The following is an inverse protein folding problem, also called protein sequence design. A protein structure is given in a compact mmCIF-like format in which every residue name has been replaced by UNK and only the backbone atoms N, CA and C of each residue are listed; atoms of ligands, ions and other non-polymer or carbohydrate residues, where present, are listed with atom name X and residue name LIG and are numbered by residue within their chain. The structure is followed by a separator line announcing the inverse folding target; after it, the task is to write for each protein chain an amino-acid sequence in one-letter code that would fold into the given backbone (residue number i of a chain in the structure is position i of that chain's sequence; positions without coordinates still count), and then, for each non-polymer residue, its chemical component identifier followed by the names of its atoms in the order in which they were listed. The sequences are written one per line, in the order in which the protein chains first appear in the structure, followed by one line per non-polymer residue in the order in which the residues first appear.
data_IF_040118549274
#
_entry.id   IF_040118549274
#
_cell.length_a   1.000
_cell.length_b   1.000
_cell.length_c   1.000
_cell.angle_alpha   90.00
_cell.angle_beta   90.00
_cell.angle_gamma   90.00
#
_symmetry.space_group_name_H-M   'P 1'
#
loop_
_entity.id
_entity.type
_entity.pdbx_description
1 polymer ?
#
# COMPACT_ATOMS: atom_id res chain seq x y z
N UNK A 1 -31.48 18.75 78.05
CA UNK A 1 -30.04 18.87 77.57
C UNK A 1 -29.23 17.55 76.93
N UNK A 2 -28.26 17.36 76.38
CA UNK A 2 -27.97 16.60 75.45
C UNK A 2 -28.39 16.34 74.38
N UNK A 3 -28.21 16.92 72.77
CA UNK A 3 -26.91 16.94 72.10
C UNK A 3 -27.19 15.47 71.50
N UNK A 4 -26.87 15.40 69.84
CA UNK A 4 -26.14 14.49 69.30
C UNK A 4 -26.71 13.68 67.98
N UNK A 5 -26.53 13.62 66.74
CA UNK A 5 -25.53 13.95 66.10
C UNK A 5 -25.74 13.20 64.93
N UNK A 6 -25.74 14.75 63.41
CA UNK A 6 -25.84 14.64 62.12
C UNK A 6 -24.73 13.13 61.43
N UNK A 7 -25.16 12.46 60.97
CA UNK A 7 -24.12 11.88 60.37
C UNK A 7 -24.09 12.03 58.57
N UNK A 8 -22.89 13.11 57.96
CA UNK A 8 -23.10 13.13 56.49
C UNK A 8 -22.04 12.43 56.31
N UNK A 9 -22.71 11.45 55.59
CA UNK A 9 -21.58 10.40 54.23
C UNK A 9 -21.23 11.33 53.25
N UNK A 10 -19.53 11.57 53.52
CA UNK A 10 -18.88 12.41 52.13
C UNK A 10 -18.96 11.12 51.05
N UNK A 11 -19.57 10.78 50.09
CA UNK A 11 -18.69 9.86 49.01
C UNK A 11 -17.95 10.90 47.97
N UNK A 12 -16.49 10.17 48.46
CA UNK A 12 -15.34 10.52 47.36
C UNK A 12 -15.38 9.70 45.91
N UNK A 13 -16.38 10.06 45.19
CA UNK A 13 -16.35 9.65 44.00
C UNK A 13 -14.21 9.68 43.11
N UNK A 14 -13.72 8.75 43.63
CA UNK A 14 -12.30 8.97 43.08
C UNK A 14 -12.60 8.89 41.33
N UNK A 15 -12.54 9.65 40.50
CA UNK A 15 -12.44 9.62 39.00
C UNK A 15 -10.97 8.95 38.81
N UNK A 16 -11.07 7.43 38.55
CA UNK A 16 -9.68 7.16 38.34
C UNK A 16 -9.90 7.83 36.54
N UNK A 17 -8.83 8.95 35.87
CA UNK A 17 -8.22 9.07 34.65
C UNK A 17 -7.50 8.19 34.45
N UNK A 18 -8.03 6.63 33.48
CA UNK A 18 -7.20 6.35 32.87
C UNK A 18 -6.86 6.86 31.61
N UNK A 19 -5.16 7.67 32.09
CA UNK A 19 -4.81 7.62 30.89
C UNK A 19 -4.59 6.75 30.04
N UNK A 20 -5.27 6.96 28.53
CA UNK A 20 -5.22 6.37 27.56
C UNK A 20 -3.90 6.40 26.52
N UNK A 21 -3.32 4.95 26.62
CA UNK A 21 -1.86 5.26 26.14
C UNK A 21 -1.79 6.25 24.99
N UNK A 22 -0.70 6.64 24.81
CA UNK A 22 -0.05 7.79 23.36
C UNK A 22 -0.20 6.59 22.80
N UNK A 23 -0.75 7.05 21.69
CA UNK A 23 -0.59 6.88 20.22
C UNK A 23 1.04 6.50 19.51
N UNK A 24 0.92 4.97 19.29
CA UNK A 24 2.09 4.52 18.83
C UNK A 24 2.72 5.50 17.52
N UNK A 25 2.95 6.08 17.30
CA UNK A 25 3.28 6.96 15.81
C UNK A 25 3.33 5.45 14.85
N UNK A 26 2.53 5.89 14.09
CA UNK A 26 2.02 4.75 12.72
C UNK A 26 3.12 4.37 12.16
N UNK A 27 4.04 3.65 11.75
CA UNK A 27 4.72 3.48 10.79
C UNK A 27 4.62 3.67 9.14
N UNK A 28 4.97 4.31 8.41
CA UNK A 28 4.71 4.73 6.99
C UNK A 28 4.62 3.44 6.13
N UNK A 29 5.95 2.67 6.59
CA UNK A 29 6.40 1.48 5.98
C UNK A 29 6.96 0.71 6.81
N UNK A 30 7.09 -0.47 5.87
CA UNK A 30 7.64 -1.56 6.85
C UNK A 30 9.21 -1.77 6.79
N UNK A 31 9.78 -2.08 7.81
CA UNK A 31 11.22 -1.92 7.85
C UNK A 31 12.01 -3.89 7.50
N UNK A 32 12.44 -3.65 6.66
CA UNK A 32 13.42 -5.04 6.54
C UNK A 32 14.75 -5.01 6.05
N UNK A 33 14.99 -5.32 7.42
CA UNK A 33 16.70 -5.22 7.89
C UNK A 33 16.88 -6.72 7.54
N UNK A 34 18.35 -7.32 6.90
CA UNK A 34 18.49 -8.44 6.67
C UNK A 34 20.33 -8.55 6.57
N UNK A 35 21.27 -9.23 7.58
CA UNK A 35 22.10 -9.63 7.90
C UNK A 35 23.18 -10.95 7.37
N UNK A 36 23.56 -10.64 5.87
CA UNK A 36 23.41 -11.55 5.24
C UNK A 36 24.84 -11.42 3.98
N UNK A 37 25.43 -12.87 4.49
CA UNK A 37 27.07 -12.87 3.96
C UNK A 37 26.83 -12.79 2.18
N UNK A 38 26.64 -11.57 1.59
CA UNK A 38 26.70 -11.28 0.20
C UNK A 38 27.74 -11.30 -0.29
N UNK A 39 28.78 -11.19 -0.06
CA UNK A 39 30.16 -11.95 -0.83
C UNK A 39 30.25 -13.43 -0.74
N UNK A 40 29.56 -14.31 -0.17
CA UNK A 40 30.05 -15.73 -0.55
C UNK A 40 28.98 -16.10 -1.64
N UNK A 41 27.96 -15.90 -2.27
CA UNK A 41 27.25 -15.54 -2.87
C UNK A 41 26.02 -16.78 -2.68
N UNK A 42 26.25 -18.02 -1.59
CA UNK A 42 25.74 -18.66 -1.13
C UNK A 42 24.17 -18.25 -0.88
N UNK A 43 23.96 -17.53 -0.66
CA UNK A 43 22.48 -16.60 -0.49
C UNK A 43 21.37 -15.85 -1.80
N UNK A 44 21.94 -16.08 -2.84
CA UNK A 44 21.44 -15.51 -4.02
C UNK A 44 20.13 -15.48 -4.51
N UNK A 45 19.46 -16.66 -4.08
CA UNK A 45 18.09 -16.83 -4.08
C UNK A 45 17.38 -16.29 -3.50
N UNK A 46 18.00 -16.08 -1.74
CA UNK A 46 17.20 -14.82 -0.81
C UNK A 46 17.53 -13.44 -1.37
N UNK A 47 18.25 -13.45 -1.61
CA UNK A 47 18.94 -11.28 -2.11
C UNK A 47 17.97 -11.22 -3.21
N UNK A 48 17.39 -12.09 -4.24
CA UNK A 48 16.56 -12.23 -5.46
C UNK A 48 15.44 -11.49 -4.75
N UNK A 49 15.12 -12.92 -4.00
CA UNK A 49 13.44 -12.67 -3.19
C UNK A 49 13.52 -11.18 -2.47
N UNK A 50 14.63 -10.77 -1.63
CA UNK A 50 14.45 -9.39 -1.23
C UNK A 50 14.30 -8.22 -2.02
N UNK A 51 15.00 -8.58 -3.72
CA UNK A 51 14.59 -7.33 -4.72
C UNK A 51 13.44 -7.44 -5.03
N UNK A 52 12.73 -8.90 -5.17
CA UNK A 52 11.35 -8.75 -5.89
C UNK A 52 10.38 -8.48 -4.82
N UNK A 53 10.82 -8.38 -3.73
CA UNK A 53 9.56 -7.74 -2.19
C UNK A 53 9.95 -6.54 -2.55
N UNK A 54 11.27 -5.74 -2.64
CA UNK A 54 11.42 -3.91 -2.61
C UNK A 54 10.14 -3.76 -3.90
N UNK A 55 10.70 -4.35 -5.05
CA UNK A 55 9.95 -4.18 -6.18
C UNK A 55 8.54 -4.12 -5.94
N UNK A 56 8.27 -5.42 -5.25
CA UNK A 56 6.41 -5.57 -5.16
C UNK A 56 5.64 -4.26 -4.25
N UNK A 57 6.51 -3.89 -3.13
CA UNK A 57 5.84 -3.19 -2.27
C UNK A 57 6.33 -1.74 -2.26
N UNK A 58 7.49 -1.33 -2.78
CA UNK A 58 7.75 -0.02 -3.14
C UNK A 58 7.89 0.34 -1.88
N UNK A 59 7.69 1.84 -1.89
CA UNK A 59 7.64 2.91 -0.29
C UNK A 59 6.75 2.19 0.72
N UNK A 60 5.90 0.97 0.39
CA UNK A 60 5.32 -0.05 1.57
C UNK A 60 6.94 -0.50 2.83
N UNK A 61 7.66 -0.68 1.64
CA UNK A 61 8.76 -1.62 2.13
C UNK A 61 10.02 -1.04 2.11
N UNK A 62 10.86 -0.61 3.20
CA UNK A 62 11.98 -0.15 3.60
C UNK A 62 12.74 -1.14 3.71
N UNK A 63 13.82 -1.64 2.55
CA UNK A 63 15.17 -2.50 2.66
C UNK A 63 15.99 -2.14 3.32
N UNK A 64 17.04 -3.03 4.28
CA UNK A 64 18.36 -2.81 4.49
C UNK A 64 19.13 -4.05 4.49
N UNK A 65 20.13 -4.21 3.70
CA UNK A 65 21.03 -5.57 3.44
C UNK A 65 22.16 -5.41 4.19
N UNK A 66 23.18 -5.90 5.10
CA UNK A 66 23.93 -5.48 5.76
C UNK A 66 24.99 -6.75 5.18
N UNK A 67 26.04 -6.77 5.07
CA UNK A 67 27.22 -7.98 4.29
C UNK A 67 27.91 -7.97 5.36
N UNK A 68 27.71 -8.87 6.28
CA UNK A 68 28.42 -9.71 6.84
C UNK A 68 29.43 -10.37 6.66
N UNK A 69 29.72 -10.26 4.90
CA UNK A 69 31.20 -10.98 4.82
C UNK A 69 32.41 -9.29 4.74
N UNK A 70 31.74 -8.58 4.70
CA UNK A 70 32.40 -7.44 4.96
C UNK A 70 33.04 -6.71 6.09
N UNK A 71 34.02 -6.39 6.39
CA UNK A 71 34.77 -5.80 7.82
C UNK A 71 33.47 -5.11 8.28
N UNK A 72 33.23 -3.79 7.99
CA UNK A 72 31.88 -2.66 8.53
C UNK A 72 30.70 -4.11 8.96
N UNK A 73 30.21 -4.67 8.24
CA UNK A 73 29.15 -5.41 8.00
C UNK A 73 29.16 -6.50 8.51
N UNK A 74 30.61 -7.36 9.06
CA UNK A 74 30.89 -7.75 10.13
C UNK A 74 30.66 -7.38 11.28
N UNK A 75 31.73 -6.32 11.67
CA UNK A 75 31.30 -5.21 12.83
C UNK A 75 29.80 -4.72 13.17
N UNK A 76 28.94 -4.47 12.34
CA UNK A 76 27.94 -4.30 12.77
C UNK A 76 26.91 -5.34 13.14
N UNK A 77 27.14 -6.35 12.51
CA UNK A 77 26.51 -7.90 12.82
C UNK A 77 26.63 -8.14 14.26
N UNK A 78 27.79 -8.53 14.86
CA UNK A 78 28.35 -8.93 15.89
C UNK A 78 27.68 -8.07 16.79
N UNK A 79 28.27 -6.49 16.42
CA UNK A 79 27.65 -5.34 17.64
C UNK A 79 26.11 -5.66 17.85
N UNK A 80 25.36 -5.88 17.17
CA UNK A 80 23.72 -6.09 17.24
C UNK A 80 23.60 -7.47 18.23
N UNK A 81 24.33 -8.26 17.85
CA UNK A 81 24.25 -9.45 19.40
C UNK A 81 23.95 -10.59 18.13
N UNK A 82 23.91 -10.79 16.37
CA UNK A 82 23.93 -11.93 15.84
C UNK A 82 25.31 -12.72 14.93
N UNK A 83 25.03 -14.11 15.12
CA UNK A 83 26.30 -14.74 14.83
C UNK A 83 25.52 -16.19 13.61
N UNK A 84 24.25 -15.86 13.05
CA UNK A 84 24.30 -16.45 11.81
C UNK A 84 22.99 -15.46 10.89
N UNK A 85 23.09 -15.52 9.74
CA UNK A 85 22.00 -15.16 8.89
C UNK A 85 20.95 -14.49 9.76
N UNK A 86 20.54 -13.61 9.95
CA UNK A 86 19.48 -13.04 10.42
C UNK A 86 18.44 -12.02 9.93
N UNK A 87 17.22 -11.96 9.61
CA UNK A 87 16.24 -11.22 8.52
C UNK A 87 15.26 -10.66 9.87
N UNK A 88 15.21 -9.36 9.79
CA UNK A 88 14.63 -8.51 10.54
C UNK A 88 13.12 -7.57 9.89
N UNK A 89 12.22 -8.20 10.65
CA UNK A 89 11.27 -7.61 10.24
C UNK A 89 10.54 -6.82 11.50
N UNK A 90 10.53 -5.42 11.09
CA UNK A 90 10.22 -4.29 12.41
C UNK A 90 11.44 -4.39 13.28
N UNK A 91 12.86 -4.71 13.06
CA UNK A 91 13.66 -4.94 14.40
C UNK A 91 13.46 -6.22 15.20
N UNK A 92 12.23 -7.35 14.91
CA UNK A 92 12.28 -8.38 15.15
C UNK A 92 12.03 -9.59 14.23
N UNK A 93 13.54 -10.47 14.51
CA UNK A 93 13.85 -11.87 14.19
C UNK A 93 13.06 -12.81 13.53
N UNK A 94 11.59 -12.68 13.94
CA UNK A 94 10.60 -13.72 14.12
C UNK A 94 9.51 -12.98 13.57
N UNK A 95 8.66 -13.82 13.21
CA UNK A 95 7.01 -13.12 12.86
C UNK A 95 5.74 -14.18 13.27
N UNK A 96 4.64 -14.05 13.37
CA UNK A 96 3.41 -14.82 13.30
C UNK A 96 2.83 -14.93 12.08
N UNK A 97 2.68 -15.72 11.11
CA UNK A 97 1.79 -15.73 9.76
C UNK A 97 0.81 -16.91 9.73
N UNK A 98 -0.48 -16.08 9.60
CA UNK A 98 -1.85 -17.28 9.43
C UNK A 98 -1.59 -17.78 7.73
N UNK A 99 -1.65 -18.99 8.10
CA UNK A 99 -1.65 -19.92 6.88
C UNK A 99 -2.32 -21.07 6.98
N UNK A 100 -3.49 -21.41 5.93
CA UNK A 100 -4.65 -22.45 6.12
C UNK A 100 -5.18 -22.40 7.25
N UNK A 101 -5.64 -21.45 8.02
CA UNK A 101 -6.56 -21.31 9.17
C UNK A 101 -5.45 -21.67 10.11
N UNK A 102 -4.11 -22.00 10.11
CA UNK A 102 -3.27 -22.14 11.13
C UNK A 102 -2.64 -20.49 11.48
N UNK A 103 -1.67 -20.48 12.90
CA UNK A 103 -0.85 -19.45 13.25
C UNK A 103 0.28 -20.38 13.43
N UNK A 104 1.20 -20.26 12.66
CA UNK A 104 2.64 -20.45 12.63
C UNK A 104 3.95 -19.21 13.30
N UNK A 105 4.37 -19.70 14.18
CA UNK A 105 5.48 -18.93 14.67
C UNK A 105 6.89 -19.17 13.88
N UNK A 106 7.18 -18.16 13.12
CA UNK A 106 8.56 -18.13 12.06
C UNK A 106 9.45 -17.33 12.98
N UNK A 107 10.65 -17.87 13.06
CA UNK A 107 11.77 -17.03 12.96
C UNK A 107 12.88 -17.40 12.47
N UNK A 108 13.49 -15.91 11.54
CA UNK A 108 14.37 -15.74 9.98
C UNK A 108 15.89 -15.56 10.82
N UNK A 109 15.96 -16.43 11.60
CA UNK A 109 17.44 -16.60 11.90
C UNK A 109 17.95 -18.07 11.23
N UNK A 110 19.29 -18.01 10.98
CA UNK A 110 19.90 -19.37 9.58
C UNK A 110 18.96 -18.83 8.44
N UNK A 111 19.46 -19.63 7.50
CA UNK A 111 19.44 -19.48 6.21
C UNK A 111 18.24 -20.16 5.94
N UNK A 112 17.36 -20.25 4.90
CA UNK A 112 15.62 -20.88 4.80
C UNK A 112 16.22 -22.72 4.37
N UNK A 113 15.25 -23.05 5.17
CA UNK A 113 15.52 -24.58 5.12
C UNK A 113 14.53 -25.04 6.52
N UNK A 114 14.64 -25.81 6.84
CA UNK A 114 14.04 -26.47 7.80
C UNK A 114 13.10 -25.54 9.06
N UNK A 115 13.67 -24.91 9.44
CA UNK A 115 12.82 -23.47 10.13
C UNK A 115 11.80 -22.47 9.63
N UNK A 116 12.21 -22.60 8.63
CA UNK A 116 11.40 -21.23 8.03
C UNK A 116 11.83 -22.09 6.58
N UNK A 117 11.14 -20.41 5.58
CA UNK A 117 10.77 -21.02 4.14
C UNK A 117 11.02 -19.74 3.46
N UNK A 118 11.58 -19.81 2.37
CA UNK A 118 11.09 -18.44 1.93
C UNK A 118 9.63 -17.68 1.34
N UNK A 119 8.68 -18.39 1.35
CA UNK A 119 7.51 -18.39 1.68
C UNK A 119 6.95 -17.86 2.47
N UNK A 120 7.45 -18.03 3.98
CA UNK A 120 6.91 -17.79 4.93
C UNK A 120 7.18 -16.25 5.19
N UNK A 121 8.70 -15.86 4.58
CA UNK A 121 9.26 -14.34 4.25
C UNK A 121 8.34 -13.71 3.99
N UNK A 122 7.51 -14.34 2.43
CA UNK A 122 6.89 -13.54 1.45
C UNK A 122 5.26 -13.18 2.31
N UNK A 123 5.23 -14.37 2.82
CA UNK A 123 3.59 -14.15 3.83
C UNK A 123 3.99 -13.25 4.55
N UNK A 124 4.86 -13.51 5.69
CA UNK A 124 5.01 -12.12 6.68
C UNK A 124 5.30 -10.80 6.55
N UNK A 125 5.77 -10.55 5.35
CA UNK A 125 6.22 -9.25 4.47
C UNK A 125 4.80 -8.79 4.07
N UNK A 126 3.87 -9.74 3.42
CA UNK A 126 2.63 -9.18 3.05
C UNK A 126 1.58 -9.03 4.49
N UNK A 127 1.08 -9.95 5.03
CA UNK A 127 0.85 -9.40 5.94
C UNK A 127 1.07 -8.14 6.65
N UNK A 128 2.52 -7.63 6.85
CA UNK A 128 3.05 -6.40 7.77
C UNK A 128 2.87 -5.66 6.91
N UNK A 129 3.06 -5.57 5.73
CA UNK A 129 2.31 -4.30 4.55
C UNK A 129 0.78 -4.27 4.25
N UNK A 130 0.33 -5.26 4.12
CA UNK A 130 -1.46 -4.89 4.63
C UNK A 130 -1.89 -4.59 5.75
N UNK A 131 -0.84 -4.93 6.84
CA UNK A 131 -1.50 -4.14 8.20
C UNK A 131 -1.08 -2.67 8.11
N UNK A 132 -0.64 -2.10 8.12
CA UNK A 132 0.16 -0.43 7.34
C UNK A 132 -1.42 0.15 7.22
N UNK A 133 -1.42 1.50 7.86
CA UNK A 133 -2.17 2.28 7.85
C UNK A 133 -2.12 3.31 6.49
N UNK A 134 -2.91 2.38 5.47
CA UNK A 134 -2.29 2.74 4.15
C UNK A 134 -2.36 4.40 4.47
N UNK A 135 -1.66 5.05 3.63
CA UNK A 135 -1.60 6.29 2.76
C UNK A 135 -2.64 6.51 1.58
N UNK A 136 -2.57 4.96 1.39
CA UNK A 136 -3.91 4.80 -0.08
C UNK A 136 -5.49 4.52 0.97
N UNK A 137 -5.36 4.31 1.99
CA UNK A 137 -7.11 4.60 2.49
C UNK A 137 -7.62 6.31 2.65
N UNK A 138 -5.90 7.04 2.78
CA UNK A 138 -6.35 8.46 2.63
C UNK A 138 -6.34 9.39 1.58
N UNK A 139 -5.73 8.42 0.33
CA UNK A 139 -6.32 9.03 -1.03
C UNK A 139 -7.73 7.91 -1.40
N UNK A 140 -8.60 8.97 -1.18
CA UNK A 140 -10.08 8.18 -1.75
C UNK A 140 -10.06 8.31 -3.30
N UNK A 141 -10.31 6.96 -3.73
CA UNK A 141 -10.58 7.03 -5.26
C UNK A 141 -12.12 7.54 -5.56
N UNK A 142 -12.53 8.72 -5.51
CA UNK A 142 -13.81 9.58 -6.07
C UNK A 142 -14.25 9.49 -6.90
N UNK A 143 -15.54 9.82 -7.58
CA UNK A 143 -15.76 10.08 -8.92
C UNK A 143 -16.53 12.30 -7.99
N UNK A 144 -16.55 13.21 -9.18
CA UNK A 144 -17.32 14.13 -8.60
C UNK A 144 -17.98 14.54 -10.21
N UNK A 145 -19.06 15.60 -9.78
CA UNK A 145 -19.36 16.17 -10.96
C UNK A 145 -18.62 18.11 -10.85
N UNK A 146 -18.16 18.22 -12.11
CA UNK A 146 -18.01 19.48 -12.48
C UNK A 146 -18.50 20.32 -12.96
N UNK A 147 -18.65 21.60 -12.97
CA UNK A 147 -18.96 22.57 -14.47
C UNK A 147 -18.12 23.25 -14.83
N UNK A 148 -18.26 23.35 -16.29
CA UNK A 148 -17.47 24.16 -17.21
C UNK A 148 -17.97 24.51 -18.28
N UNK A 149 -19.20 24.77 -17.89
CA UNK A 149 -20.07 25.61 -18.93
C UNK A 149 -20.68 24.38 -19.69
N UNK A 150 -20.56 22.99 -19.21
CA UNK A 150 -21.43 21.91 -19.05
C UNK A 150 -21.10 21.16 -18.63
N UNK A 151 -21.79 20.28 -18.19
CA UNK A 151 -21.15 18.52 -17.30
C UNK A 151 -20.41 18.15 -17.61
N UNK A 152 -19.57 18.17 -16.66
CA UNK A 152 -17.82 17.33 -16.46
C UNK A 152 -18.25 16.14 -15.49
N UNK A 153 -17.37 14.87 -15.83
CA UNK A 153 -17.29 14.10 -15.18
C UNK A 153 -15.65 13.52 -14.45
N UNK A 154 -15.78 13.77 -13.10
CA UNK A 154 -14.06 13.66 -12.50
C UNK A 154 -13.84 12.59 -12.22
N UNK A 155 -12.94 11.72 -11.85
CA UNK A 155 -11.89 10.87 -11.37
C UNK A 155 -10.96 11.33 -10.46
N UNK A 156 -11.22 11.13 -9.22
CA UNK A 156 -10.18 11.91 -8.09
C UNK A 156 -9.06 10.43 -7.74
N UNK A 157 -8.15 10.30 -7.63
CA UNK A 157 -7.46 9.67 -6.67
C UNK A 157 -6.67 11.33 -5.76
N UNK A 158 -7.17 10.60 -4.60
CA UNK A 158 -6.90 12.01 -3.45
C UNK A 158 -7.65 13.13 -4.05
N UNK A 159 -6.67 14.10 -4.36
CA UNK A 159 -7.12 15.43 -4.64
C UNK A 159 -6.56 15.41 -6.39
N UNK A 160 -5.55 14.65 -6.88
CA UNK A 160 -5.42 14.40 -8.44
C UNK A 160 -6.21 14.08 -9.06
N UNK A 161 -7.10 15.03 -10.14
CA UNK A 161 -7.50 14.48 -11.38
C UNK A 161 -7.21 13.78 -12.41
N UNK A 162 -7.67 12.37 -12.09
CA UNK A 162 -6.77 11.38 -13.22
C UNK A 162 -7.28 11.07 -14.08
N UNK A 163 -8.72 11.08 -14.61
CA UNK A 163 -9.88 10.86 -15.65
C UNK A 163 -10.59 12.09 -15.58
N UNK A 164 -10.88 12.41 -16.72
CA UNK A 164 -11.62 13.73 -16.96
C UNK A 164 -12.69 13.56 -18.21
N UNK A 165 -14.27 13.28 -17.43
CA UNK A 165 -14.90 12.76 -19.21
C UNK A 165 -15.77 14.26 -19.32
N UNK A 166 -16.01 14.52 -20.32
CA UNK A 166 -17.17 15.82 -20.95
C UNK A 166 -18.02 15.19 -22.06
N UNK A 167 -18.32 14.24 -22.25
CA UNK A 167 -18.88 13.32 -23.21
C UNK A 167 -20.06 12.50 -22.69
N UNK A 168 -21.31 12.38 -23.33
CA UNK A 168 -21.86 10.98 -22.98
C UNK A 168 -21.52 9.58 -23.93
N UNK A 169 -21.28 8.96 -23.56
CA UNK A 169 -20.86 7.68 -24.19
C UNK A 169 -21.67 6.29 -23.60
N UNK A 170 -22.07 5.39 -24.66
CA UNK A 170 -23.08 4.07 -24.32
C UNK A 170 -24.03 4.30 -23.06
N UNK A 171 -24.82 5.47 -23.34
CA UNK A 171 -26.17 5.72 -22.81
C UNK A 171 -25.96 6.38 -21.13
N UNK A 172 -24.24 6.71 -20.71
CA UNK A 172 -24.37 7.13 -19.82
C UNK A 172 -23.40 8.53 -20.16
N UNK A 173 -24.35 9.40 -18.76
CA UNK A 173 -23.86 10.93 -19.23
C UNK A 173 -21.76 10.84 -18.33
N UNK A 174 -21.15 12.46 -18.65
CA UNK A 174 -20.14 11.96 -18.31
C UNK A 174 -19.69 11.76 -16.33
N UNK A 175 -20.83 12.34 -15.41
CA UNK A 175 -20.59 11.62 -14.18
C UNK A 175 -20.91 10.31 -13.90
N UNK A 176 -21.77 10.07 -15.04
CA UNK A 176 -22.23 8.53 -14.49
C UNK A 176 -20.94 7.51 -14.97
N UNK A 177 -20.22 8.01 -16.38
CA UNK A 177 -18.99 7.46 -16.85
C UNK A 177 -17.63 7.40 -15.67
N UNK A 178 -17.51 8.77 -14.97
CA UNK A 178 -16.77 8.66 -14.17
C UNK A 178 -16.91 8.31 -12.81
N UNK A 179 -17.89 8.09 -12.02
CA UNK A 179 -18.59 7.02 -10.86
C UNK A 179 -18.21 5.61 -11.80
N UNK A 180 -18.39 5.04 -12.53
CA UNK A 180 -18.79 3.62 -13.25
C UNK A 180 -16.53 3.34 -13.00
N UNK A 181 -16.33 4.24 -13.35
CA UNK A 181 -14.61 4.48 -13.51
C UNK A 181 -13.54 4.40 -12.43
N UNK A 182 -14.27 5.40 -11.63
CA UNK A 182 -13.61 5.56 -9.96
C UNK A 182 -13.96 3.80 -9.05
N UNK A 183 -15.39 3.54 -9.32
CA UNK A 183 -15.59 2.24 -8.40
C UNK A 183 -14.55 1.21 -9.28
N UNK A 184 -14.44 0.83 -10.76
CA UNK A 184 -13.24 -0.20 -11.03
C UNK A 184 -11.62 0.46 -10.43
N UNK A 185 -11.61 1.54 -10.26
CA UNK A 185 -10.34 1.98 -10.00
C UNK A 185 -10.30 1.81 -8.52
N UNK A 186 -11.00 2.07 -7.73
CA UNK A 186 -11.55 1.83 -6.04
C UNK A 186 -10.88 0.42 -5.77
N UNK A 187 -11.28 -0.35 -6.20
CA UNK A 187 -11.01 -1.98 -6.48
C UNK A 187 -9.84 -2.52 -6.49
N UNK A 188 -9.40 -1.69 -7.58
CA UNK A 188 -8.20 -2.49 -8.17
C UNK A 188 -7.15 -1.50 -7.39
N UNK A 189 -7.34 -0.34 -6.75
CA UNK A 189 -6.61 0.54 -5.75
C UNK A 189 -6.59 0.03 -4.27
N UNK A 190 -7.41 -0.80 -4.22
CA UNK A 190 -7.50 -1.24 -2.91
C UNK A 190 -6.88 -3.01 -2.90
N UNK A 191 -6.50 -2.97 -3.88
CA UNK A 191 -5.93 -3.86 -4.61
C UNK A 191 -4.72 -3.96 -4.91
N UNK A 192 -4.22 -3.04 -4.50
CA UNK A 192 -2.63 -2.50 -4.52
C UNK A 192 -2.36 -2.23 -5.88
N UNK A 193 -3.12 -1.55 -7.12
CA UNK A 193 -2.76 -1.08 -8.10
C UNK A 193 -1.23 -0.19 -8.06
N UNK A 194 -0.53 -1.01 -8.81
CA UNK A 194 0.92 -0.04 -9.22
C UNK A 194 0.73 0.49 -10.82
N UNK A 195 1.31 1.66 -10.23
CA UNK A 195 2.03 2.49 -11.76
C UNK A 195 1.95 1.77 -13.22
N UNK A 196 2.96 0.54 -13.28
CA UNK A 196 3.64 -0.40 -14.28
C UNK A 196 2.17 -0.97 -14.78
N UNK A 197 1.78 -1.20 -14.01
CA UNK A 197 0.03 -1.90 -14.40
C UNK A 197 -1.16 -1.22 -15.02
N UNK A 198 -1.13 0.22 -15.16
CA UNK A 198 -1.65 0.91 -15.89
C UNK A 198 -1.31 1.25 -16.97
N UNK A 199 -1.96 1.21 -18.44
CA UNK A 199 -1.37 1.31 -19.86
C UNK A 199 -2.60 1.78 -20.61
N UNK A 200 -2.11 2.45 -21.48
CA UNK A 200 -3.35 2.63 -22.33
C UNK A 200 -3.19 1.68 -23.49
N UNK A 201 -4.32 0.89 -24.18
CA UNK A 201 -4.17 0.38 -25.18
C UNK A 201 -5.86 0.85 -25.75
N UNK A 202 -6.15 -0.40 -26.60
CA UNK A 202 -7.32 -0.58 -27.43
C UNK A 202 -8.46 -1.81 -27.66
N UNK A 203 -9.51 -1.87 -27.25
CA UNK A 203 -10.62 -2.96 -27.00
C UNK A 203 -11.76 -2.46 -27.96
N UNK A 204 -12.37 -3.37 -28.94
CA UNK A 204 -13.53 -3.14 -29.71
C UNK A 204 -13.45 -2.10 -30.59
N UNK A 205 -12.21 -1.67 -30.93
CA UNK A 205 -11.65 -0.42 -31.47
C UNK A 205 -11.44 0.37 -30.92
N UNK A 206 -12.19 0.40 -29.82
CA UNK A 206 -11.79 1.67 -29.31
C UNK A 206 -10.58 1.97 -28.21
N UNK A 207 -10.31 3.44 -28.31
CA UNK A 207 -8.96 3.84 -26.92
C UNK A 207 -9.77 3.42 -25.28
N UNK A 208 -8.68 2.88 -24.58
CA UNK A 208 -9.32 2.75 -23.09
C UNK A 208 -7.80 2.73 -22.42
N UNK A 209 -7.99 3.17 -21.35
CA UNK A 209 -7.36 2.76 -20.40
C UNK A 209 -7.47 1.55 -19.47
N UNK A 210 -6.55 0.86 -19.47
CA UNK A 210 -6.92 -0.68 -19.01
C UNK A 210 -5.57 -0.72 -17.60
N UNK A 211 -6.13 -1.47 -16.62
CA UNK A 211 -4.95 -2.30 -15.56
C UNK A 211 -5.51 -3.09 -15.09
N UNK A 212 -4.72 -4.22 -15.25
CA UNK A 212 -4.58 -6.04 -15.01
C UNK A 212 -6.11 -6.79 -15.93
N UNK A 213 -6.04 -6.03 -17.23
CA UNK A 213 -7.50 -6.64 -17.79
C UNK A 213 -8.57 -5.92 -18.03
N UNK A 214 -8.62 -4.74 -16.81
CA UNK A 214 -10.20 -4.40 -16.38
C UNK A 214 -9.81 -3.09 -17.59
N UNK A 215 -10.87 -2.50 -17.78
CA UNK A 215 -11.13 -1.34 -18.94
C UNK A 215 -11.53 -0.39 -17.78
N UNK A 216 -10.74 0.54 -17.30
CA UNK A 216 -10.67 1.84 -16.11
C UNK A 216 -11.63 2.99 -16.77
N UNK A 217 -11.35 3.29 -18.17
CA UNK A 217 -12.37 4.46 -19.07
C UNK A 217 -11.92 3.93 -20.30
N UNK A 218 -13.07 4.49 -21.21
CA UNK A 218 -13.15 4.66 -23.16
C UNK A 218 -12.81 6.18 -23.17
N UNK A 219 -11.84 6.23 -23.54
CA UNK A 219 -12.09 8.00 -24.94
C UNK A 219 -12.69 7.86 -26.59
N UNK A 220 -13.61 8.35 -25.93
CA UNK A 220 -14.28 8.63 -27.61
C UNK A 220 -13.64 9.99 -28.24
N UNK A 221 -14.21 9.95 -29.52
CA UNK A 221 -14.07 10.72 -30.75
C UNK A 221 -14.51 12.08 -30.03
N UNK A 222 -16.06 12.44 -29.70
CA UNK A 222 -16.72 13.65 -29.07
C UNK A 222 -15.62 14.35 -27.87
N UNK A 223 -15.06 13.18 -26.92
CA UNK A 223 -14.16 13.76 -25.75
C UNK A 223 -13.22 14.08 -26.13
N UNK A 224 -12.40 14.00 -27.00
CA UNK A 224 -11.06 13.63 -27.51
C UNK A 224 -11.39 15.36 -28.06
N UNK A 225 -12.07 15.46 -29.31
CA UNK A 225 -12.18 16.82 -29.68
C UNK A 225 -12.19 17.52 -28.94
N UNK A 226 -13.28 17.99 -27.67
CA UNK A 226 -13.54 18.83 -26.58
C UNK A 226 -11.96 19.17 -25.90
N UNK A 227 -11.13 17.73 -25.96
CA UNK A 227 -9.64 17.99 -25.02
C UNK A 227 -8.55 18.38 -26.44
N UNK A 228 -9.44 18.77 -27.42
CA UNK A 228 -8.23 19.10 -28.72
C UNK A 228 -7.05 18.07 -28.36
N UNK A 229 -7.55 16.94 -28.82
CA UNK A 229 -6.60 15.59 -28.73
C UNK A 229 -7.10 14.69 -29.75
N UNK A 230 -6.37 13.27 -29.95
CA UNK A 230 -7.54 12.31 -30.19
C UNK A 230 -7.74 11.41 -29.14
N UNK A 231 -8.42 10.34 -29.04
CA UNK A 231 -8.74 9.51 -28.16
C UNK A 231 -7.43 8.70 -27.54
N UNK A 232 -6.51 8.49 -29.10
CA UNK A 232 -4.99 7.51 -28.62
C UNK A 232 -4.40 8.53 -27.51
N UNK A 233 -3.99 10.02 -27.54
CA UNK A 233 -3.35 10.94 -26.99
C UNK A 233 -3.85 10.62 -25.72
N UNK A 234 -5.33 11.02 -25.69
CA UNK A 234 -6.14 11.53 -24.47
C UNK A 234 -6.14 10.42 -23.23
N UNK A 235 -6.19 9.03 -23.94
CA UNK A 235 -5.99 8.29 -23.17
C UNK A 235 -4.74 8.03 -22.24
N UNK A 236 -3.76 7.91 -23.29
CA UNK A 236 -2.15 8.34 -23.19
C UNK A 236 -2.31 9.28 -21.70
N UNK A 237 -2.76 10.40 -22.22
CA UNK A 237 -2.85 11.61 -20.83
C UNK A 237 -3.61 10.62 -19.09
N UNK A 238 -4.78 10.31 -19.46
CA UNK A 238 -4.93 9.69 -18.51
C UNK A 238 -4.17 8.67 -18.03
N UNK A 239 -3.53 7.61 -18.64
CA UNK A 239 -2.97 6.97 -18.11
C UNK A 239 -1.70 6.93 -17.22
N UNK A 240 -0.92 8.67 -17.52
CA UNK A 240 0.34 9.40 -17.10
C UNK A 240 -0.19 9.97 -16.12
N UNK A 241 -1.49 10.31 -16.06
CA UNK A 241 -1.62 10.96 -14.95
C UNK A 241 -2.43 9.92 -13.55
N UNK A 242 -2.93 8.77 -14.07
CA UNK A 242 -2.83 7.73 -12.97
C UNK A 242 -1.71 7.39 -12.82
N UNK A 243 -0.92 7.51 -13.50
CA UNK A 243 0.72 6.03 -12.97
C UNK A 243 1.08 7.25 -12.22
N UNK A 244 1.05 8.86 -12.22
CA UNK A 244 1.81 10.04 -11.22
C UNK A 244 1.30 9.43 -10.27
N UNK A 245 0.35 9.54 -9.86
CA UNK A 245 -1.22 9.87 -8.41
C UNK A 245 -0.82 8.28 -8.13
N UNK A 246 -0.74 7.46 -8.87
CA UNK A 246 -0.26 6.08 -8.15
C UNK A 246 1.61 6.27 -7.39
N UNK A 247 2.33 6.77 -7.90
CA UNK A 247 3.65 7.05 -6.99
C UNK A 247 3.43 7.52 -5.88
#
# INVERSE_FOLDING_TARGET
MRTARIWQLIRVTLLLAATLPRSCSAKDAVKLTGYINVSSHCQDPLLALLKELGKKYGDDLTMEIIDFGSAEGKKRWLGDGYRCLTLLLDGKPGAMIAREGTVKQVNFQMPPGLQWQMEDLKQAVAERVAALPSKRAKAAVTARKANAGHEVGEVLLGQTVVLRYHATSGGKGAYERAKSSAERLKKLYLDRLTASEVQPGKRDGMWVIVARGETLGTATEPEAKLSKSSPEKLVGVWARNLQKALR
#
